data_IF_848926277017
#
_entry.id   IF_848926277017
#
_cell.length_a   1.000
_cell.length_b   1.000
_cell.length_c   1.000
_cell.angle_alpha   90.00
_cell.angle_beta   90.00
_cell.angle_gamma   90.00
#
_symmetry.space_group_name_H-M   'P 1'
#
loop_
_entity.id
_entity.type
_entity.pdbx_description
1 polymer ?
#
# COMPACT_ATOMS: atom_id res chain seq x y z
N UNK A 1 11.45 2.79 -24.52
CA UNK A 1 12.22 4.18 -23.53
C UNK A 1 12.76 3.12 -22.89
N UNK A 2 14.29 3.80 -22.74
CA UNK A 2 15.05 2.79 -21.61
C UNK A 2 14.47 2.60 -20.12
N UNK A 3 14.42 1.47 -19.69
CA UNK A 3 14.01 1.16 -18.13
C UNK A 3 14.44 2.11 -17.32
N UNK A 4 13.95 3.13 -16.35
CA UNK A 4 14.17 4.00 -15.47
C UNK A 4 13.54 3.20 -13.96
N UNK A 5 14.75 2.33 -13.40
CA UNK A 5 14.16 1.53 -12.13
C UNK A 5 13.70 2.95 -11.12
N UNK A 6 14.51 3.96 -11.06
CA UNK A 6 14.40 4.99 -9.53
C UNK A 6 12.74 5.85 -9.84
N UNK A 7 13.29 5.88 -11.17
CA UNK A 7 11.87 7.01 -11.15
C UNK A 7 10.55 5.99 -11.70
N UNK A 8 10.81 5.01 -12.36
CA UNK A 8 9.81 4.01 -12.36
C UNK A 8 9.06 3.71 -11.14
N UNK A 9 9.76 3.29 -9.92
CA UNK A 9 9.67 3.10 -8.78
C UNK A 9 8.54 4.10 -8.02
N UNK A 10 9.23 5.52 -8.09
CA UNK A 10 8.64 6.71 -7.52
C UNK A 10 7.50 6.40 -8.20
N UNK A 11 6.69 6.52 -9.14
CA UNK A 11 5.66 6.41 -10.62
C UNK A 11 4.65 5.61 -9.53
N UNK A 12 5.24 4.32 -9.68
CA UNK A 12 4.38 3.23 -8.86
C UNK A 12 3.98 3.56 -7.62
N UNK A 13 4.86 4.05 -6.70
CA UNK A 13 4.77 4.42 -5.29
C UNK A 13 3.51 6.00 -5.16
N UNK A 14 3.72 6.87 -6.35
CA UNK A 14 2.54 7.77 -6.49
C UNK A 14 1.13 7.40 -6.73
N UNK A 15 1.50 6.41 -7.49
CA UNK A 15 0.46 5.72 -8.00
C UNK A 15 -0.60 4.97 -7.18
N UNK A 16 0.30 4.38 -6.56
CA UNK A 16 -0.31 3.10 -4.84
C UNK A 16 -0.58 4.12 -4.14
N UNK A 17 -0.97 5.38 -3.89
CA UNK A 17 -0.77 6.13 -2.89
C UNK A 17 -2.08 7.29 -3.46
N UNK A 18 -2.19 8.06 -4.74
CA UNK A 18 -3.23 8.08 -5.18
C UNK A 18 -4.36 7.23 -5.19
N UNK A 19 -4.46 5.80 -5.45
CA UNK A 19 -5.26 5.22 -5.32
C UNK A 19 -6.28 4.92 -4.23
N UNK A 20 -5.19 4.61 -2.72
CA UNK A 20 -5.78 4.70 -1.71
C UNK A 20 -6.32 5.80 -1.06
N UNK A 21 -6.11 7.06 -1.86
CA UNK A 21 -6.87 8.12 -1.67
C UNK A 21 -8.20 8.21 -2.24
N UNK A 22 -8.06 7.59 -3.12
CA UNK A 22 -9.56 7.63 -4.25
C UNK A 22 -10.59 6.73 -3.60
N UNK A 23 -10.06 5.81 -3.46
CA UNK A 23 -10.39 4.60 -2.55
C UNK A 23 -11.35 4.78 -1.77
N UNK A 24 -10.62 5.61 -0.44
CA UNK A 24 -11.54 6.48 0.49
C UNK A 24 -12.27 7.31 0.30
N UNK A 25 -12.08 8.19 -0.53
CA UNK A 25 -13.18 9.12 -1.07
C UNK A 25 -14.43 8.53 -1.90
N UNK A 26 -14.19 7.20 -2.72
CA UNK A 26 -15.19 7.00 -2.90
C UNK A 26 -16.03 6.14 -2.28
N UNK A 27 -15.17 5.37 -1.56
CA UNK A 27 -16.14 4.40 -0.20
C UNK A 27 -16.66 5.73 0.58
N UNK A 28 -16.58 6.70 1.06
CA UNK A 28 -16.88 7.94 1.70
C UNK A 28 -17.95 8.34 0.89
N UNK A 29 -18.04 8.34 -0.57
CA UNK A 29 -19.25 9.24 -0.94
C UNK A 29 -20.17 8.12 -1.18
N UNK A 30 -19.91 6.71 -1.59
CA UNK A 30 -20.79 5.31 -1.39
C UNK A 30 -21.40 5.27 -0.20
N UNK A 31 -20.96 5.28 1.20
CA UNK A 31 -21.44 5.42 2.41
C UNK A 31 -22.76 6.66 3.16
N UNK A 32 -22.44 7.80 1.85
CA UNK A 32 -23.11 8.92 2.29
C UNK A 32 -22.29 9.45 3.71
N UNK A 33 -21.40 9.17 3.84
CA UNK A 33 -20.38 9.75 5.22
C UNK A 33 -20.85 9.38 6.36
N UNK A 34 -21.53 7.45 6.26
CA UNK A 34 -21.97 6.93 7.46
C UNK A 34 -20.70 6.28 7.59
N UNK A 35 -19.47 6.00 6.95
CA UNK A 35 -18.52 5.31 7.33
C UNK A 35 -17.81 5.86 8.51
N UNK A 36 -17.10 4.85 9.31
CA UNK A 36 -16.18 4.69 10.69
C UNK A 36 -14.63 4.39 9.46
N UNK A 37 -13.94 5.48 9.59
CA UNK A 37 -12.73 5.36 9.31
C UNK A 37 -12.54 4.06 9.69
N UNK A 38 -11.56 3.52 9.13
CA UNK A 38 -10.73 1.97 8.97
C UNK A 38 -11.87 0.96 8.25
N UNK A 39 -13.12 1.24 7.86
CA UNK A 39 -14.17 0.07 6.50
C UNK A 39 -13.86 0.54 5.42
N UNK A 40 -12.56 0.87 4.83
CA UNK A 40 -12.61 0.52 3.61
C UNK A 40 -12.13 -0.87 2.95
N UNK A 41 -13.14 -1.39 2.39
CA UNK A 41 -12.84 -2.78 2.09
C UNK A 41 -11.63 -2.93 1.38
N UNK A 42 -10.75 -3.48 1.84
CA UNK A 42 -9.19 -4.02 0.79
C UNK A 42 -9.58 -4.43 -0.41
N UNK A 43 -10.82 -5.05 -0.95
CA UNK A 43 -10.70 -5.29 -2.20
C UNK A 43 -10.68 -4.25 -2.84
N UNK A 44 -10.91 -3.34 -2.56
CA UNK A 44 -11.68 -2.22 -3.56
C UNK A 44 -10.05 -1.22 -3.52
N UNK A 45 -9.29 -1.67 -2.34
CA UNK A 45 -7.83 -0.73 -2.50
C UNK A 45 -7.02 -1.61 -4.06
N UNK A 46 -7.41 -2.80 -3.40
CA UNK A 46 -6.66 -4.11 -4.67
C UNK A 46 -6.79 -3.34 -6.17
N UNK A 47 -8.21 -3.43 -6.35
CA UNK A 47 -9.21 -3.30 -7.56
C UNK A 47 -8.59 -1.97 -8.36
N UNK A 48 -8.83 -0.85 -7.08
CA UNK A 48 -8.49 0.55 -7.37
C UNK A 48 -6.93 0.80 -7.89
N UNK A 49 -6.09 0.09 -7.63
CA UNK A 49 -4.67 0.57 -7.39
C UNK A 49 -4.21 -0.53 -9.02
N UNK A 50 -4.67 -1.78 -8.86
CA UNK A 50 -4.68 -2.90 -10.28
C UNK A 50 -4.83 -2.33 -10.95
N UNK A 51 -5.87 -1.50 -11.40
CA UNK A 51 -6.80 -0.34 -12.75
C UNK A 51 -5.28 0.54 -12.85
N UNK A 52 -4.89 1.57 -11.78
CA UNK A 52 -4.58 2.14 -11.72
C UNK A 52 -3.28 2.15 -12.72
N UNK A 53 -2.27 1.20 -12.04
CA UNK A 53 -1.13 0.44 -12.21
C UNK A 53 -0.52 -0.05 -13.45
N UNK A 54 -1.97 -0.77 -14.59
CA UNK A 54 -2.18 -1.13 -15.43
C UNK A 54 -2.37 -0.06 -16.32
N UNK A 55 -3.27 0.76 -16.62
CA UNK A 55 -3.62 2.04 -17.65
C UNK A 55 -2.12 2.62 -17.00
N UNK A 56 -1.30 3.05 -16.52
CA UNK A 56 -0.40 3.84 -16.65
C UNK A 56 1.06 3.04 -16.87
N UNK A 57 0.95 2.08 -16.42
CA UNK A 57 2.79 1.00 -17.21
C UNK A 57 2.30 -0.08 -18.04
N UNK A 58 1.17 -0.94 -18.59
CA UNK A 58 1.18 -1.51 -19.19
C UNK A 58 1.11 -0.92 -20.90
N UNK A 59 0.45 0.02 -21.40
CA UNK A 59 0.95 0.78 -22.86
C UNK A 59 2.06 1.12 -23.16
N UNK A 60 3.02 1.86 -21.63
CA UNK A 60 4.20 1.90 -21.76
C UNK A 60 5.42 1.12 -21.35
N UNK A 61 5.12 0.64 -20.79
CA UNK A 61 6.14 -0.37 -20.30
C UNK A 61 5.88 -1.95 -20.60
N UNK A 62 5.30 -1.99 -20.96
CA UNK A 62 4.37 -3.60 -21.35
C UNK A 62 4.44 -4.28 -20.02
N UNK A 63 4.16 -3.36 -19.01
CA UNK A 63 3.92 -4.47 -17.50
C UNK A 63 2.71 -5.08 -17.27
N UNK A 64 2.84 -6.07 -16.32
CA UNK A 64 1.52 -7.25 -16.18
C UNK A 64 1.70 -7.02 -14.76
N UNK A 65 0.03 -6.55 -14.68
CA UNK A 65 -0.50 -6.85 -13.65
C UNK A 65 -1.41 -7.73 -12.94
N UNK A 66 -1.27 -8.33 -11.90
CA UNK A 66 -1.85 -9.43 -11.52
C UNK A 66 -2.97 -9.15 -10.24
N UNK A 67 -3.66 -9.48 -10.02
CA UNK A 67 -4.13 -9.60 -8.64
C UNK A 67 -4.40 -11.20 -8.11
N UNK A 68 -4.12 -10.86 -6.54
CA UNK A 68 -4.30 -12.35 -6.04
C UNK A 68 -3.32 -13.26 -6.39
N UNK A 69 -2.04 -12.66 -6.86
CA UNK A 69 -0.62 -13.00 -7.04
C UNK A 69 -0.16 -14.18 -6.65
N UNK A 70 -0.07 -15.86 -6.75
CA UNK A 70 0.00 -16.55 -6.05
C UNK A 70 1.74 -16.60 -5.43
N UNK A 71 1.67 -16.53 -4.37
CA UNK A 71 2.97 -16.37 -3.84
C UNK A 71 4.07 -17.83 -3.95
N UNK A 72 3.45 -18.76 -4.44
CA UNK A 72 4.48 -20.24 -4.96
C UNK A 72 5.14 -19.86 -6.55
N UNK A 73 4.64 -18.88 -7.10
CA UNK A 73 5.04 -18.17 -8.26
C UNK A 73 6.14 -17.35 -8.16
N UNK A 74 6.28 -16.78 -6.97
CA UNK A 74 7.80 -15.58 -6.64
C UNK A 74 8.74 -16.83 -5.50
N UNK A 75 7.72 -17.08 -4.73
CA UNK A 75 8.55 -18.26 -3.51
C UNK A 75 7.94 -19.55 -3.51
N UNK A 76 8.76 -20.69 -4.41
CA UNK A 76 8.91 -21.77 -4.55
C UNK A 76 8.24 -22.58 -2.89
N UNK A 77 6.81 -23.44 -2.69
CA UNK A 77 6.56 -24.45 -1.99
C UNK A 77 6.01 -23.32 -0.79
N UNK A 78 5.44 -22.33 -0.83
CA UNK A 78 4.94 -21.24 -0.29
C UNK A 78 3.26 -20.79 -0.34
N UNK A 79 2.69 -21.20 -0.03
CA UNK A 79 1.25 -21.22 -0.38
C UNK A 79 0.70 -19.79 -0.12
N UNK A 80 -0.48 -19.26 -0.61
CA UNK A 80 -1.65 -18.10 -0.32
C UNK A 80 -0.93 -17.67 -1.73
N UNK A 81 -1.25 -15.82 -1.10
CA UNK A 81 -1.34 -14.75 -2.41
C UNK A 81 -0.62 -13.90 -2.13
N UNK A 82 -0.02 -12.84 -2.87
CA UNK A 82 -0.39 -11.23 -2.49
C UNK A 82 -1.25 -10.74 -3.50
N UNK A 83 -1.43 -9.57 -2.43
CA UNK A 83 -3.01 -8.59 -3.07
C UNK A 83 -2.77 -8.33 -4.41
N UNK A 84 -1.67 -7.66 -4.57
CA UNK A 84 -1.28 -7.00 -6.30
C UNK A 84 0.23 -7.39 -6.21
N UNK A 85 0.77 -7.46 -7.63
CA UNK A 85 2.08 -7.17 -8.01
C UNK A 85 1.67 -6.81 -9.39
N UNK A 86 3.06 -5.96 -9.69
CA UNK A 86 3.29 -5.38 -11.46
C UNK A 86 4.95 -6.00 -11.66
N UNK A 87 4.74 -6.53 -12.79
CA UNK A 87 6.06 -7.04 -13.16
C UNK A 87 6.40 -6.37 -14.32
N UNK A 88 7.86 -5.93 -14.08
CA UNK A 88 8.08 -5.40 -15.79
C UNK A 88 9.13 -6.22 -16.93
N UNK A 89 8.85 -6.16 -18.10
CA UNK A 89 10.08 -7.10 -18.77
C UNK A 89 11.31 -7.08 -18.61
N UNK A 90 11.57 -5.53 -18.12
CA UNK A 90 12.66 -5.45 -18.34
C UNK A 90 13.40 -4.40 -16.34
N UNK A 91 12.79 -4.64 -15.20
CA UNK A 91 12.59 -4.28 -14.46
C UNK A 91 12.25 -5.42 -13.18
N UNK A 92 12.00 -5.25 -12.08
CA UNK A 92 11.45 -5.44 -10.97
C UNK A 92 10.04 -5.95 -10.63
N UNK A 93 9.78 -6.81 -10.12
CA UNK A 93 8.51 -7.12 -9.88
C UNK A 93 7.77 -6.58 -8.50
N UNK A 94 7.33 -5.36 -8.41
CA UNK A 94 6.62 -5.23 -7.50
C UNK A 94 5.62 -6.02 -6.93
N UNK A 95 6.06 -6.47 -5.66
CA UNK A 95 4.92 -7.07 -4.33
C UNK A 95 4.15 -6.04 -3.73
N UNK A 96 2.91 -6.21 -3.53
CA UNK A 96 1.76 -5.24 -2.98
C UNK A 96 0.91 -5.73 -2.31
N UNK A 97 1.16 -5.55 -0.59
CA UNK A 97 -0.04 -6.55 -0.13
C UNK A 97 -0.43 -4.74 0.54
N UNK A 98 -2.01 -4.87 0.73
CA UNK A 98 -2.55 -3.72 1.31
C UNK A 98 -3.66 -3.80 2.26
N UNK A 99 -3.71 -3.10 3.21
CA UNK A 99 -4.39 -2.75 4.70
C UNK A 99 -5.29 -1.77 4.81
N UNK A 100 -6.42 -2.61 4.90
CA UNK A 100 -7.40 -1.30 5.30
C UNK A 100 -7.08 -0.30 5.93
N UNK A 101 -6.34 -0.63 7.51
CA UNK A 101 -5.56 0.58 8.07
C UNK A 101 -4.60 -0.47 8.83
N UNK A 102 -3.86 0.37 9.27
CA UNK A 102 -2.11 0.39 10.05
C UNK A 102 -1.95 -0.37 11.38
N UNK A 103 -3.57 -0.31 11.88
CA UNK A 103 -3.64 -0.79 13.12
C UNK A 103 -3.76 -2.27 13.55
N UNK A 104 -3.77 -2.99 12.27
CA UNK A 104 -3.91 -4.13 12.34
C UNK A 104 -2.86 -5.32 13.16
N UNK A 105 -3.02 -6.62 13.65
CA UNK A 105 -1.93 -7.38 14.26
C UNK A 105 -1.32 -7.96 13.17
N UNK A 106 -2.46 -8.10 11.67
CA UNK A 106 -1.61 -9.01 10.51
C UNK A 106 -0.75 -8.15 9.85
N UNK A 107 -0.42 -6.75 10.18
CA UNK A 107 0.60 -5.78 9.78
C UNK A 107 2.59 -6.69 9.39
N UNK A 108 2.50 -7.27 10.75
CA UNK A 108 3.79 -7.99 11.02
C UNK A 108 3.96 -9.44 10.29
N UNK A 109 2.59 -9.88 10.08
CA UNK A 109 2.91 -11.27 9.16
C UNK A 109 2.92 -11.00 7.68
N UNK A 110 2.45 -9.68 7.13
CA UNK A 110 2.78 -9.75 6.02
C UNK A 110 4.08 -8.49 5.67
N UNK A 111 4.69 -7.93 6.38
CA UNK A 111 5.84 -7.57 6.58
C UNK A 111 7.04 -9.11 6.55
N UNK A 112 6.46 -9.89 7.57
CA UNK A 112 7.31 -10.75 7.63
C UNK A 112 7.80 -11.67 5.92
N UNK A 113 6.14 -11.64 5.45
CA UNK A 113 6.23 -12.57 3.83
C UNK A 113 6.96 -11.20 2.98
N UNK A 114 6.77 -10.38 3.16
CA UNK A 114 7.75 -9.19 2.41
C UNK A 114 9.00 -8.93 1.81
N UNK A 115 9.51 -9.33 3.36
CA UNK A 115 11.05 -9.48 3.57
C UNK A 115 11.67 -11.04 3.18
N UNK A 116 10.70 -11.90 2.74
CA UNK A 116 11.27 -13.08 1.90
C UNK A 116 11.28 -12.92 0.87
N UNK A 117 10.23 -11.98 0.32
CA UNK A 117 9.71 -11.82 -1.25
C UNK A 117 11.29 -10.79 -1.81
N UNK A 118 11.52 -9.83 -0.81
CA UNK A 118 12.86 -8.99 -1.08
C UNK A 118 14.02 -9.65 -1.38
N UNK A 119 14.46 -10.60 -0.79
CA UNK A 119 15.37 -11.81 -0.98
C UNK A 119 15.44 -12.43 -2.49
N UNK A 120 14.51 -12.46 -3.06
CA UNK A 120 14.45 -12.98 -4.36
C UNK A 120 14.85 -12.26 -5.44
N UNK A 121 16.16 -12.21 -6.16
CA UNK A 121 16.62 -10.65 -6.88
C UNK A 121 15.25 -10.48 -7.77
N UNK A 122 15.61 -9.08 -8.06
CA UNK A 122 14.41 -8.28 -9.26
C UNK A 122 13.20 -8.45 -8.07
N UNK A 123 12.60 -8.67 -7.33
CA UNK A 123 11.39 -8.55 -6.46
C UNK A 123 11.73 -6.62 -5.38
N UNK A 124 10.52 -6.06 -5.11
CA UNK A 124 10.23 -5.30 -4.46
C UNK A 124 8.85 -5.49 -3.70
N UNK A 125 9.16 -5.41 -2.33
CA UNK A 125 8.14 -5.37 -1.35
C UNK A 125 7.39 -4.33 -0.98
N UNK A 126 5.80 -4.32 -0.85
CA UNK A 126 5.42 -3.10 -0.49
C UNK A 126 4.02 -3.49 0.35
N UNK A 127 4.20 -2.62 1.37
CA UNK A 127 3.03 -2.78 2.51
C UNK A 127 1.82 -1.08 2.68
N UNK A 128 0.99 -1.44 1.95
CA UNK A 128 -0.14 0.05 1.88
C UNK A 128 -0.74 0.02 1.88
N UNK A 129 -1.90 1.57 2.80
CA UNK A 129 -3.00 1.65 3.35
C UNK A 129 -3.45 2.86 3.81
N UNK A 130 -4.76 3.17 4.23
CA UNK A 130 -4.71 4.13 4.84
C UNK A 130 -4.42 4.13 6.27
N UNK A 131 -4.04 5.10 6.88
CA UNK A 131 -3.64 5.65 8.10
C UNK A 131 -4.17 6.79 9.33
N UNK A 132 -5.16 6.02 10.16
CA UNK A 132 -5.66 7.29 10.68
C UNK A 132 -5.01 7.53 12.38
N UNK A 133 -4.39 8.36 12.30
CA UNK A 133 -3.78 9.59 13.23
C UNK A 133 -4.65 10.37 13.99
N UNK A 134 -4.55 9.97 15.19
CA UNK A 134 -5.27 10.92 16.57
C UNK A 134 -4.41 12.01 16.28
N UNK A 135 -4.94 13.62 16.38
CA UNK A 135 -4.34 14.59 16.82
C UNK A 135 -3.10 14.80 17.52
N UNK A 136 -3.28 14.11 18.65
CA UNK A 136 -1.87 14.29 20.14
C UNK A 136 -0.88 13.25 19.41
N UNK A 137 -1.14 12.21 18.32
CA UNK A 137 0.19 11.50 17.51
C UNK A 137 0.69 11.96 16.81
N UNK A 138 1.68 13.30 16.93
CA UNK A 138 2.56 14.29 16.23
C UNK A 138 3.65 13.10 15.37
N UNK A 139 3.79 12.11 15.53
CA UNK A 139 4.67 11.65 14.89
C UNK A 139 3.97 10.11 14.35
N UNK A 140 3.62 9.49 13.25
CA UNK A 140 3.39 8.99 12.96
C UNK A 140 4.00 7.76 12.68
N UNK A 141 5.06 7.75 12.28
CA UNK A 141 6.38 7.05 12.21
C UNK A 141 6.85 6.35 13.35
N UNK A 142 7.04 7.12 14.29
CA UNK A 142 7.32 6.56 15.78
C UNK A 142 6.11 6.02 15.73
N UNK A 143 4.92 6.21 15.85
CA UNK A 143 3.84 5.49 16.15
C UNK A 143 3.68 3.94 15.83
N UNK A 144 4.06 4.06 14.43
CA UNK A 144 4.19 3.05 13.23
C UNK A 144 5.56 1.77 13.85
N UNK A 145 6.50 2.65 14.63
CA UNK A 145 7.97 1.50 14.53
C UNK A 145 7.48 1.18 16.44
N UNK A 146 6.61 1.40 16.94
CA UNK A 146 6.08 1.44 18.06
C UNK A 146 5.50 0.39 18.08
N UNK A 147 4.55 0.23 17.13
CA UNK A 147 3.26 -0.79 16.69
C UNK A 147 4.27 -2.32 16.01
N UNK A 148 5.20 -1.72 15.39
CA UNK A 148 5.81 -3.05 14.31
C UNK A 148 6.99 -3.29 15.19
N UNK A 149 7.43 -3.07 16.38
CA UNK A 149 8.73 -3.81 17.46
C UNK A 149 9.75 -3.59 16.83
N UNK A 150 10.57 -2.93 16.32
CA UNK A 150 11.42 -1.80 16.66
C UNK A 150 12.28 -2.36 15.39
N UNK A 151 12.33 -3.10 14.22
CA UNK A 151 13.40 -3.54 13.30
C UNK A 151 13.02 -2.69 12.00
N UNK A 152 12.57 -1.51 12.29
CA UNK A 152 12.32 -0.36 10.99
C UNK A 152 13.12 0.42 10.23
N UNK A 153 14.19 -0.44 9.86
CA UNK A 153 15.31 -0.23 9.75
C UNK A 153 15.47 -0.21 8.21
N UNK A 154 14.72 -1.55 7.79
CA UNK A 154 14.57 -1.98 6.71
C UNK A 154 13.33 -1.41 5.95
N UNK A 155 12.89 -0.66 6.30
CA UNK A 155 11.79 0.05 5.83
C UNK A 155 11.66 1.95 5.42
N UNK A 156 11.27 1.92 4.44
CA UNK A 156 11.07 3.50 3.71
C UNK A 156 10.18 3.45 3.55
N UNK A 157 9.51 4.28 3.97
CA UNK A 157 7.89 5.11 4.55
C UNK A 157 7.55 6.33 3.54
N UNK A 158 6.54 6.48 3.16
CA UNK A 158 6.11 6.98 1.69
C UNK A 158 4.11 7.41 1.94
N UNK A 159 4.17 8.73 2.28
CA UNK A 159 2.96 9.60 2.47
C UNK A 159 2.25 10.22 1.80
N UNK A 160 1.21 10.20 1.64
CA UNK A 160 0.35 11.40 1.12
C UNK A 160 -1.19 11.65 1.93
N UNK A 161 -1.02 13.10 2.26
CA UNK A 161 -2.04 13.78 2.88
C UNK A 161 -3.75 13.15 2.10
N UNK A 162 -4.33 12.70 3.05
CA UNK A 162 -5.80 12.28 2.67
C UNK A 162 -6.48 13.28 2.82
N UNK A 163 -6.62 14.39 2.01
CA UNK A 163 -6.83 15.61 2.34
C UNK A 163 -8.17 15.80 1.68
N UNK A 164 -9.21 15.18 1.27
CA UNK A 164 -10.15 14.35 0.09
C UNK A 164 -11.22 14.50 0.99
N UNK A 165 -10.94 14.31 2.30
CA UNK A 165 -12.73 13.88 2.86
C UNK A 165 -12.61 15.67 3.46
N UNK A 166 -14.29 15.59 3.39
CA UNK A 166 -14.53 17.22 3.83
C UNK A 166 -14.04 17.23 6.02
N UNK A 167 -14.07 18.06 5.78
CA UNK A 167 -13.57 18.99 7.15
C UNK A 167 -14.29 18.67 8.15
N UNK A 168 -15.73 18.05 8.06
CA UNK A 168 -16.77 18.41 8.13
C UNK A 168 -16.98 16.61 9.28
N UNK A 169 -15.66 15.89 8.77
CA UNK A 169 -16.03 14.89 9.29
C UNK A 169 -14.78 14.56 10.32
N UNK A 170 -15.39 14.53 11.29
CA UNK A 170 -15.20 14.30 13.09
C UNK A 170 -15.34 12.80 13.23
N UNK A 171 -14.12 12.22 13.40
CA UNK A 171 -14.38 11.04 14.30
C UNK A 171 -14.37 11.19 15.62
N UNK A 172 -15.56 10.10 16.26
CA UNK A 172 -16.06 10.20 17.74
C UNK A 172 -14.95 10.37 18.32
N UNK A 173 -13.50 9.44 18.22
CA UNK A 173 -11.96 9.07 19.23
C UNK A 173 -11.46 9.61 18.95
N UNK A 174 -11.73 11.18 18.24
CA UNK A 174 -10.30 12.23 17.93
C UNK A 174 -9.51 12.05 16.70
N UNK A 175 -9.83 11.01 16.27
CA UNK A 175 -9.15 10.40 14.94
C UNK A 175 -9.54 12.01 13.93
N UNK A 176 -8.60 13.32 13.41
CA UNK A 176 -9.00 13.81 12.89
C UNK A 176 -7.57 13.57 11.46
N UNK A 177 -6.94 12.95 11.25
CA UNK A 177 -6.10 12.90 10.27
C UNK A 177 -5.96 11.35 9.55
N UNK A 178 -6.26 11.70 8.59
CA UNK A 178 -5.83 10.48 7.29
C UNK A 178 -4.87 10.91 6.47
N UNK A 179 -3.71 9.44 6.36
CA UNK A 179 -3.25 9.58 5.35
C UNK A 179 -3.39 8.33 4.56
N UNK A 180 -2.94 8.30 3.68
CA UNK A 180 -2.25 7.20 2.63
C UNK A 180 -0.65 7.02 3.10
N UNK A 181 -0.50 5.67 3.23
CA UNK A 181 0.81 5.06 3.72
C UNK A 181 1.46 4.21 2.91
N UNK A 182 2.73 4.02 2.82
CA UNK A 182 3.49 2.56 1.91
C UNK A 182 4.63 2.84 2.75
N UNK A 183 4.77 1.60 2.94
CA UNK A 183 6.16 0.96 3.31
C UNK A 183 6.78 0.23 2.51
N UNK A 184 8.18 0.56 2.00
CA UNK A 184 9.07 -0.33 1.12
C UNK A 184 9.70 -1.38 1.87
N UNK A 185 9.84 -2.52 1.75
CA UNK A 185 11.12 -3.27 2.16
C UNK A 185 12.12 -3.32 1.55
N UNK A 186 13.18 -2.99 2.15
CA UNK A 186 14.57 -3.07 1.37
C UNK A 186 15.12 -4.35 2.06
N UNK A 187 16.05 -4.89 0.97
CA UNK A 187 17.06 -5.67 1.89
C UNK A 187 18.11 -5.42 2.83
#
# INVERSE_FOLDING_TARGET
MAFNEPAVLTEVIDEILLSIQKSCRDYFLWTRGQIHYGSVNEALLHVTAGRALFERFAPQYHATVKLEHKLRDILPGRRGRADLSVSFPDGPTVVIEFKKHFNDSSIASDLSRLREIVKVPGHIGILAGPCFIRERDQDWVELLARKLDASAADLTAHTSDVSLLPVAFQHPEGYNRSRAILLRVST
#
